data_IF_772104937790
#
_entry.id   IF_772104937790
#
_cell.length_a   1.000
_cell.length_b   1.000
_cell.length_c   1.000
_cell.angle_alpha   90.00
_cell.angle_beta   90.00
_cell.angle_gamma   90.00
#
_symmetry.space_group_name_H-M   'P 1'
#
loop_
_entity.id
_entity.type
_entity.pdbx_description
1 polymer ?
#
# COMPACT_ATOMS: atom_id res chain seq x y z
N UNK A 1 23.36 14.96 49.35
CA UNK A 1 24.24 13.58 49.43
C UNK A 1 23.15 12.60 48.25
N UNK A 2 21.58 12.45 48.71
CA UNK A 2 20.48 12.03 48.23
C UNK A 2 19.37 12.01 46.73
N UNK A 3 19.91 13.66 46.75
CA UNK A 3 19.82 14.19 45.06
C UNK A 3 20.02 13.98 44.13
N UNK A 4 21.36 13.49 44.59
CA UNK A 4 22.19 12.89 43.55
C UNK A 4 22.04 11.64 42.99
N UNK A 5 21.85 10.89 44.00
CA UNK A 5 21.49 9.29 43.85
C UNK A 5 20.26 9.21 43.13
N UNK A 6 19.67 9.98 43.04
CA UNK A 6 18.01 10.25 42.63
C UNK A 6 17.87 10.49 41.43
N UNK A 7 18.58 11.57 41.01
CA UNK A 7 18.85 11.68 39.56
C UNK A 7 19.91 10.92 38.48
N UNK A 8 20.44 10.31 38.79
CA UNK A 8 21.76 8.92 38.75
C UNK A 8 20.56 7.58 38.37
N UNK A 9 19.79 7.44 39.13
CA UNK A 9 18.62 6.22 38.75
C UNK A 9 17.55 6.38 38.10
N UNK A 10 17.14 7.64 37.74
CA UNK A 10 16.19 8.41 36.79
C UNK A 10 16.85 8.00 35.10
N UNK A 11 18.10 8.77 34.89
CA UNK A 11 18.97 8.60 33.79
C UNK A 11 19.52 7.06 33.63
N UNK A 12 19.65 5.69 34.31
CA UNK A 12 20.09 4.56 34.03
C UNK A 12 18.48 4.00 33.73
N UNK A 13 17.42 4.20 34.36
CA UNK A 13 15.91 3.87 34.14
C UNK A 13 15.82 4.41 32.76
N UNK A 14 15.31 5.60 32.22
CA UNK A 14 15.59 5.96 30.88
C UNK A 14 16.75 5.33 29.65
N UNK A 15 17.71 5.34 30.05
CA UNK A 15 18.77 4.62 29.05
C UNK A 15 18.04 2.93 28.72
N UNK A 16 17.64 2.62 30.12
CA UNK A 16 16.95 1.05 29.37
C UNK A 16 15.83 0.98 28.90
N UNK A 17 14.88 1.81 29.43
CA UNK A 17 13.80 2.12 28.40
C UNK A 17 14.27 2.53 26.52
N UNK A 18 15.22 3.40 26.52
CA UNK A 18 15.83 3.61 25.23
C UNK A 18 16.41 2.15 24.71
N UNK A 19 17.15 1.91 25.71
CA UNK A 19 17.40 0.51 24.46
C UNK A 19 16.77 -0.26 24.64
N UNK A 20 16.00 -0.67 25.14
CA UNK A 20 15.11 -1.85 24.96
C UNK A 20 12.90 -1.58 24.63
N UNK A 21 13.26 0.25 24.15
CA UNK A 21 12.01 0.57 23.41
C UNK A 21 12.64 0.42 22.04
N UNK A 22 13.33 0.06 21.61
CA UNK A 22 13.91 -0.18 19.88
C UNK A 22 13.46 -1.77 19.86
N UNK A 23 12.79 -2.94 20.65
CA UNK A 23 11.92 -3.47 20.39
C UNK A 23 10.75 -4.03 20.59
N UNK A 24 10.01 -2.73 21.83
CA UNK A 24 8.73 -2.42 21.66
C UNK A 24 7.37 -2.03 20.82
N UNK A 25 8.19 -1.21 19.54
CA UNK A 25 7.96 -0.76 18.60
C UNK A 25 8.92 -1.91 17.29
N UNK A 26 8.81 -3.26 17.61
CA UNK A 26 9.65 -4.08 16.40
C UNK A 26 7.95 -3.98 15.68
N UNK A 27 8.58 -4.28 14.76
CA UNK A 27 8.02 -4.00 13.50
C UNK A 27 7.39 -5.20 13.34
N UNK A 28 5.68 -5.20 13.61
CA UNK A 28 4.94 -5.63 13.83
C UNK A 28 4.66 -6.23 12.22
N UNK A 29 5.23 -7.38 11.65
CA UNK A 29 5.13 -8.19 10.59
C UNK A 29 3.63 -7.77 9.89
N UNK A 30 3.51 -7.18 8.70
CA UNK A 30 1.57 -6.30 8.71
C UNK A 30 1.23 -7.70 8.31
N UNK A 31 -0.46 -8.17 9.23
CA UNK A 31 -1.17 -9.27 9.20
C UNK A 31 -0.90 -10.16 8.18
N UNK A 32 -0.15 -11.56 7.89
CA UNK A 32 -0.88 -12.31 6.82
C UNK A 32 -2.03 -12.60 6.62
N UNK A 33 -3.43 -11.60 6.90
CA UNK A 33 -4.64 -12.36 6.74
C UNK A 33 -5.57 -11.68 5.47
N UNK A 34 -6.59 -12.40 4.70
CA UNK A 34 -6.84 -12.15 3.70
C UNK A 34 -7.60 -10.57 3.70
N UNK A 35 -8.10 -10.03 4.78
CA UNK A 35 -8.12 -8.51 4.96
C UNK A 35 -7.20 -7.85 5.32
N UNK A 36 -6.04 -8.08 5.08
CA UNK A 36 -4.80 -7.29 5.04
C UNK A 36 -3.62 -7.07 3.26
N UNK A 37 -5.08 -7.76 2.50
CA UNK A 37 -4.11 -8.16 1.42
C UNK A 37 -4.46 -6.77 0.58
N UNK A 38 -3.11 -6.00 0.04
CA UNK A 38 -3.52 -4.93 -0.88
C UNK A 38 -3.72 -5.51 -2.26
N UNK A 39 -4.88 -4.91 -2.49
CA UNK A 39 -5.22 -5.05 -4.25
C UNK A 39 -4.60 -4.57 -5.32
N UNK A 40 -4.24 -5.39 -6.06
CA UNK A 40 -3.43 -4.66 -7.33
C UNK A 40 -4.51 -4.85 -8.67
N UNK A 41 -4.35 -4.18 -9.93
CA UNK A 41 -5.12 -4.90 -11.14
C UNK A 41 -4.15 -4.71 -12.29
N UNK A 42 -4.00 -5.89 -13.10
CA UNK A 42 -2.94 -5.68 -14.25
C UNK A 42 -4.15 -5.51 -15.01
N UNK A 43 -3.67 -4.37 -16.09
CA UNK A 43 -4.31 -4.22 -17.69
C UNK A 43 -4.24 -5.35 -18.53
N UNK A 44 -2.86 -6.21 -18.59
CA UNK A 44 -2.46 -7.08 -19.22
C UNK A 44 -3.27 -8.53 -19.19
N UNK A 45 -3.56 -8.28 -18.13
CA UNK A 45 -5.00 -9.88 -17.88
C UNK A 45 -5.35 -9.96 -17.94
N UNK A 46 -6.38 -8.15 -17.36
CA UNK A 46 -8.01 -7.48 -17.32
C UNK A 46 -8.47 -7.91 -16.00
N UNK A 47 -7.38 -8.63 -15.06
CA UNK A 47 -7.69 -9.14 -13.87
C UNK A 47 -6.85 -8.51 -12.64
N UNK A 48 -7.81 -8.70 -11.42
CA UNK A 48 -7.56 -8.59 -10.42
C UNK A 48 -7.24 -9.09 -9.28
N UNK A 49 -6.22 -9.17 -8.03
CA UNK A 49 -5.59 -9.93 -7.77
C UNK A 49 -4.92 -9.39 -6.19
N UNK A 50 -4.82 -9.95 -5.05
CA UNK A 50 -4.32 -9.38 -3.82
C UNK A 50 -2.91 -10.00 -3.69
N UNK A 51 -2.04 -9.35 -3.05
CA UNK A 51 -1.04 -9.50 -2.47
C UNK A 51 -0.96 -8.76 -1.03
N UNK A 52 -0.40 -9.72 -0.29
CA UNK A 52 -0.11 -9.62 0.76
C UNK A 52 0.93 -8.90 1.11
N UNK A 53 1.47 -8.09 2.19
CA UNK A 53 2.65 -7.60 2.53
C UNK A 53 3.96 -7.92 2.10
N UNK A 54 4.53 -9.13 2.60
CA UNK A 54 5.40 -9.92 2.21
C UNK A 54 5.67 -10.51 1.05
N UNK A 55 4.47 -10.46 0.06
CA UNK A 55 4.51 -10.83 -1.05
C UNK A 55 5.12 -9.84 -2.34
N UNK A 56 4.29 -8.04 -1.76
CA UNK A 56 5.12 -6.98 -2.54
C UNK A 56 6.49 -6.88 -2.05
N UNK A 57 6.76 -6.60 -0.47
CA UNK A 57 7.38 -5.98 -0.11
C UNK A 57 8.83 -6.06 -1.13
N UNK A 58 9.89 -5.01 -0.98
CA UNK A 58 11.15 -4.90 -2.07
C UNK A 58 10.42 -5.00 -3.82
N UNK A 59 9.37 -5.60 -4.07
CA UNK A 59 9.00 -5.69 -4.80
C UNK A 59 8.11 -4.79 -5.87
N UNK A 60 7.63 -3.69 -5.18
CA UNK A 60 7.15 -2.44 -5.59
C UNK A 60 7.88 -1.15 -6.47
N UNK A 61 7.54 -0.71 -7.31
CA UNK A 61 8.39 0.58 -7.98
C UNK A 61 7.45 1.38 -8.09
N UNK A 62 7.64 2.60 -7.77
CA UNK A 62 7.42 3.61 -8.52
C UNK A 62 7.39 4.00 -10.38
N UNK A 63 6.50 3.53 -10.98
CA UNK A 63 6.88 3.94 -12.35
C UNK A 63 5.62 4.24 -13.63
N UNK A 64 5.31 4.84 -14.41
CA UNK A 64 4.66 4.95 -15.05
C UNK A 64 3.57 4.29 -15.31
N UNK A 65 2.16 4.57 -14.90
CA UNK A 65 0.97 4.08 -15.21
C UNK A 65 0.84 3.21 -16.41
N UNK A 66 0.82 1.72 -16.57
CA UNK A 66 0.89 1.35 -17.83
C UNK A 66 -0.41 1.41 -18.91
N UNK A 67 -1.40 1.61 -18.33
CA UNK A 67 -2.52 2.21 -19.30
C UNK A 67 -2.47 3.56 -20.02
N UNK A 68 -1.49 4.43 -19.27
CA UNK A 68 -1.85 6.00 -19.58
C UNK A 68 -1.01 6.28 -20.81
N UNK A 69 -1.69 6.73 -21.92
CA UNK A 69 -1.37 6.86 -23.19
C UNK A 69 -0.70 8.59 -22.76
N UNK A 70 0.27 9.04 -23.19
CA UNK A 70 1.20 10.17 -23.45
C UNK A 70 0.80 11.30 -24.90
N UNK A 71 0.65 12.11 -24.54
CA UNK A 71 0.21 12.91 -25.92
C UNK A 71 2.01 13.89 -25.05
N UNK A 72 2.16 14.27 -26.37
CA UNK A 72 2.99 15.55 -26.29
C UNK A 72 2.51 17.14 -25.24
N UNK A 73 3.55 17.12 -24.63
CA UNK A 73 2.99 17.86 -23.17
C UNK A 73 2.15 17.97 -22.24
N UNK A 74 2.01 15.92 -22.01
CA UNK A 74 1.33 15.55 -20.65
C UNK A 74 2.69 15.01 -19.81
N UNK A 75 2.07 15.73 -18.38
CA UNK A 75 2.71 15.32 -17.19
C UNK A 75 2.41 13.40 -16.86
N UNK A 76 3.55 12.57 -16.72
CA UNK A 76 3.01 11.37 -16.80
C UNK A 76 2.45 10.90 -15.31
N UNK A 77 2.07 10.32 -15.35
CA UNK A 77 0.74 9.90 -14.39
C UNK A 77 2.00 8.61 -13.65
N UNK A 78 2.45 8.58 -12.67
CA UNK A 78 3.31 8.24 -11.64
C UNK A 78 2.52 7.34 -11.14
N UNK A 79 2.43 6.60 -10.38
CA UNK A 79 1.45 5.19 -10.06
C UNK A 79 2.85 4.07 -9.35
N UNK A 80 2.57 3.41 -8.02
CA UNK A 80 3.30 2.47 -7.39
C UNK A 80 2.63 1.11 -8.49
N UNK A 81 3.70 0.29 -9.00
CA UNK A 81 3.07 -0.48 -9.24
C UNK A 81 4.20 -2.09 -9.12
N UNK A 82 3.15 -3.02 -8.67
CA UNK A 82 4.07 -4.40 -8.44
C UNK A 82 4.15 -5.31 -10.03
N UNK A 83 4.71 -6.71 -9.54
CA UNK A 83 4.47 -7.55 -10.62
C UNK A 83 3.28 -8.19 -10.65
N UNK A 84 2.74 -8.66 -11.67
CA UNK A 84 1.47 -9.25 -11.90
C UNK A 84 2.09 -11.05 -11.68
N UNK A 85 1.85 -12.00 -10.37
CA UNK A 85 1.64 -13.27 -10.72
C UNK A 85 1.43 -14.17 -11.46
N UNK A 86 0.78 -13.81 -12.36
CA UNK A 86 0.31 -14.43 -13.93
C UNK A 86 1.52 -14.35 -14.83
N UNK A 87 1.43 -13.16 -15.25
CA UNK A 87 2.13 -12.71 -16.37
C UNK A 87 3.83 -11.96 -15.97
N UNK A 88 3.82 -11.74 -15.07
CA UNK A 88 4.81 -10.78 -14.76
C UNK A 88 4.63 -9.39 -15.30
N UNK A 89 4.02 -9.09 -16.03
CA UNK A 89 4.10 -7.18 -16.20
C UNK A 89 3.69 -6.68 -15.01
N UNK A 90 3.83 -5.12 -14.94
CA UNK A 90 2.70 -4.27 -14.02
C UNK A 90 2.04 -4.37 -13.92
N UNK A 91 1.08 -4.71 -12.55
CA UNK A 91 0.36 -4.09 -11.88
C UNK A 91 -0.25 -2.82 -11.42
N UNK A 92 -0.78 -1.95 -11.32
CA UNK A 92 -0.75 -1.24 -10.49
C UNK A 92 -2.28 -1.27 -9.13
N UNK A 93 -1.78 -0.12 -8.04
CA UNK A 93 -2.65 -0.10 -6.57
C UNK A 93 -4.27 -0.08 -7.06
N UNK A 94 -4.69 -1.15 -6.64
CA UNK A 94 -6.29 -1.22 -7.29
C UNK A 94 -7.24 -1.50 -5.50
N UNK A 95 -8.59 -1.09 -5.87
CA UNK A 95 -9.56 -1.08 -5.51
C UNK A 95 -10.34 -2.24 -5.36
N UNK A 96 -10.99 -3.13 -4.08
CA UNK A 96 -12.48 -4.22 -4.31
C UNK A 96 -13.50 -3.37 -4.10
N UNK A 97 -14.53 -3.70 -4.78
CA UNK A 97 -16.33 -2.99 -4.47
C UNK A 97 -16.17 -3.71 -3.57
N UNK A 98 -17.26 -2.96 -2.59
CA UNK A 98 -17.42 -3.74 -1.22
C UNK A 98 -19.28 -4.38 -1.55
N UNK A 99 -19.38 -4.18 -3.00
CA UNK A 99 -20.94 -4.48 -3.42
C UNK A 99 -20.86 -6.05 -4.31
N UNK A 100 -19.85 -6.19 -5.11
CA UNK A 100 -19.98 -6.56 -6.07
C UNK A 100 -18.78 -7.39 -6.29
N UNK A 101 -17.50 -7.23 -5.23
CA UNK A 101 -16.13 -7.39 -5.45
C UNK A 101 -15.33 -7.88 -6.80
N UNK A 102 -15.44 -6.70 -7.00
CA UNK A 102 -14.95 -6.77 -8.15
C UNK A 102 -13.60 -5.33 -8.22
N UNK A 103 -12.32 -5.76 -9.07
CA UNK A 103 -10.73 -5.29 -8.53
C UNK A 103 -10.94 -4.16 -9.55
N UNK A 104 -10.83 -2.98 -9.33
CA UNK A 104 -10.23 -2.14 -10.26
C UNK A 104 -9.49 -1.09 -9.98
N UNK A 105 -8.64 -0.16 -10.70
CA UNK A 105 -7.68 0.74 -10.82
C UNK A 105 -8.29 1.91 -9.50
N UNK A 106 -7.46 1.76 -8.79
CA UNK A 106 -7.49 3.02 -7.95
C UNK A 106 -7.19 4.16 -8.40
N UNK A 107 -6.45 3.89 -9.60
CA UNK A 107 -6.06 5.56 -9.96
C UNK A 107 -5.95 5.72 -11.39
N UNK A 108 -7.27 5.31 -12.06
CA UNK A 108 -7.93 5.17 -13.69
C UNK A 108 -7.03 6.57 -14.42
N UNK A 109 -5.93 5.97 -15.89
CA UNK A 109 -5.05 6.68 -16.20
C UNK A 109 -5.65 8.18 -16.72
N UNK A 110 -6.73 8.26 -17.18
CA UNK A 110 -7.98 9.13 -17.35
C UNK A 110 -8.19 10.23 -16.29
N UNK A 111 -7.50 9.84 -15.28
CA UNK A 111 -7.98 10.53 -13.90
C UNK A 111 -8.90 10.78 -13.28
N UNK A 112 -10.13 10.57 -13.81
CA UNK A 112 -11.36 9.74 -13.11
C UNK A 112 -11.49 9.79 -12.20
N UNK A 113 -12.38 9.80 -11.22
CA UNK A 113 -12.71 9.23 -9.77
C UNK A 113 -12.82 7.71 -10.06
N UNK A 114 -12.28 7.24 -9.39
CA UNK A 114 -12.49 5.59 -9.51
C UNK A 114 -13.65 4.84 -9.03
N UNK A 115 -14.08 4.16 -10.01
CA UNK A 115 -16.03 3.48 -10.14
C UNK A 115 -15.40 2.19 -10.16
N UNK A 116 -16.70 1.42 -9.63
CA UNK A 116 -16.13 0.20 -9.96
C UNK A 116 -17.08 0.19 -11.24
N UNK A 117 -16.80 -0.65 -12.44
CA UNK A 117 -17.04 -0.46 -13.73
C UNK A 117 -18.81 -1.90 -13.53
N UNK A 118 -18.89 -2.44 -12.79
CA UNK A 118 -20.05 -3.04 -12.47
C UNK A 118 -21.12 -2.30 -12.21
N UNK A 119 -20.95 -2.10 -10.55
CA UNK A 119 -21.98 -1.47 -9.47
C UNK A 119 -21.88 0.20 -10.17
N UNK A 120 -21.08 0.65 -10.40
CA UNK A 120 -20.71 2.61 -9.97
C UNK A 120 -20.30 2.48 -8.73
N UNK A 121 -19.99 2.07 -7.72
CA UNK A 121 -19.59 2.23 -6.45
C UNK A 121 -18.28 3.05 -6.52
N UNK A 122 -18.39 3.94 -5.36
CA UNK A 122 -17.06 4.75 -5.58
C UNK A 122 -16.40 5.18 -4.23
N UNK A 123 -14.90 5.10 -3.66
CA UNK A 123 -14.83 5.74 -2.23
C UNK A 123 -15.12 7.15 -1.82
N UNK A 124 -15.26 7.84 -3.31
CA UNK A 124 -15.87 9.45 -3.15
C UNK A 124 -16.82 9.94 -2.91
N UNK A 125 -17.66 8.46 -2.92
CA UNK A 125 -19.20 8.63 -2.68
C UNK A 125 -20.15 7.75 -2.46
N UNK A 126 -19.40 6.78 -0.99
CA UNK A 126 -19.99 6.12 0.01
C UNK A 126 -21.45 6.28 -0.43
N UNK A 127 -22.43 5.18 -1.04
CA UNK A 127 -23.72 5.33 -0.39
C UNK A 127 -24.17 4.31 0.77
#
# INVERSE_FOLDING_TARGET
>A
MYLLALAAGLFTLAGVIWARGGTFFGDEAAPHTAESQTWWYCYECVNGFGLTAAEYDGRTIDARHPAAELKPGDIPLTVRVAPCPKCRKWAVAALKCPVDGAIFDRRPPDRSPSQCPLCGWSPAKPR
#
